data_IF_323802846310
#
_entry.id   IF_323802846310
#
_cell.length_a   1.000
_cell.length_b   1.000
_cell.length_c   1.000
_cell.angle_alpha   90.00
_cell.angle_beta   90.00
_cell.angle_gamma   90.00
#
_symmetry.space_group_name_H-M   'P 1'
#
loop_
_entity.id
_entity.type
_entity.pdbx_description
1 polymer ?
#
# COMPACT_ATOMS: atom_id res chain seq x y z
N UNK A 1 -0.31 26.75 6.48
CA UNK A 1 -0.36 25.29 6.05
C UNK A 1 0.67 24.93 5.74
N UNK A 2 1.58 24.05 7.01
CA UNK A 2 2.87 23.34 6.36
C UNK A 2 2.59 22.29 5.40
N UNK A 3 3.48 22.35 4.50
CA UNK A 3 3.89 21.76 3.22
C UNK A 3 4.27 20.02 3.85
N UNK A 4 3.60 18.93 3.90
CA UNK A 4 3.86 17.93 4.85
C UNK A 4 4.57 17.61 3.28
N UNK A 5 5.53 17.26 2.97
CA UNK A 5 6.24 16.34 2.31
C UNK A 5 5.90 15.43 2.31
N UNK A 6 5.24 14.30 1.83
CA UNK A 6 4.87 13.24 1.70
C UNK A 6 6.39 12.68 1.11
N UNK A 7 6.78 11.29 2.03
CA UNK A 7 7.68 10.72 1.26
C UNK A 7 6.83 9.59 0.39
N UNK A 8 8.36 9.33 -0.55
CA UNK A 8 7.64 8.29 -1.60
C UNK A 8 7.11 7.19 -0.93
N UNK A 9 7.63 6.39 0.11
CA UNK A 9 7.23 5.65 1.28
C UNK A 9 5.83 5.73 1.36
N UNK A 10 5.28 7.05 2.09
CA UNK A 10 4.11 7.06 2.26
C UNK A 10 2.75 6.98 0.89
N UNK A 11 3.54 7.80 0.18
CA UNK A 11 2.77 7.48 -1.49
C UNK A 11 2.54 6.26 -1.63
N UNK A 12 3.68 5.13 -1.85
CA UNK A 12 4.01 3.73 -2.18
C UNK A 12 2.71 2.76 -0.84
N UNK A 13 3.00 3.36 0.54
CA UNK A 13 2.39 2.56 1.12
C UNK A 13 0.58 2.80 1.08
N UNK A 14 0.01 4.46 0.24
CA UNK A 14 -1.33 4.72 0.20
C UNK A 14 -1.68 3.93 -1.07
N UNK A 15 -0.55 3.56 -2.37
CA UNK A 15 -0.85 2.61 -3.56
C UNK A 15 -0.83 1.48 -3.24
N UNK A 16 -0.16 0.93 -2.57
CA UNK A 16 -0.41 -0.70 -1.77
C UNK A 16 -1.85 -0.95 -1.00
N UNK A 17 -1.72 -0.16 -0.63
CA UNK A 17 -3.42 -0.04 0.13
C UNK A 17 -4.70 -0.05 -0.65
N UNK A 18 -4.93 0.70 -1.25
CA UNK A 18 -5.37 0.82 -2.61
C UNK A 18 -5.56 0.49 -3.25
N UNK A 19 -4.53 -0.52 -4.36
CA UNK A 19 -4.60 -2.05 -5.09
C UNK A 19 -5.11 -2.96 -4.04
N UNK A 20 -4.38 -2.95 -2.80
CA UNK A 20 -4.21 -4.78 -2.37
C UNK A 20 -5.77 -4.64 -1.21
N UNK A 21 -6.35 -3.21 -1.29
CA UNK A 21 -7.90 -2.97 -0.17
C UNK A 21 -8.57 -3.40 -1.51
N UNK A 22 -8.51 -2.63 -2.94
CA UNK A 22 -9.62 -3.13 -4.15
C UNK A 22 -9.79 -4.29 -4.32
N UNK A 23 -8.64 -5.04 -4.14
CA UNK A 23 -8.26 -6.38 -4.41
C UNK A 23 -9.35 -7.69 -3.49
N UNK A 24 -8.67 -6.94 -2.49
CA UNK A 24 -9.07 -7.52 -1.32
C UNK A 24 -10.47 -7.50 -0.91
N UNK A 25 -11.42 -6.50 -1.40
CA UNK A 25 -12.86 -6.33 -1.17
C UNK A 25 -13.28 -7.00 -1.93
N UNK A 26 -12.47 -6.82 -3.17
CA UNK A 26 -13.38 -7.43 -4.12
C UNK A 26 -13.34 -9.15 -4.02
N UNK A 27 -11.98 -9.43 -3.74
CA UNK A 27 -12.22 -11.33 -3.49
C UNK A 27 -13.29 -11.37 -2.54
N UNK A 28 -12.90 -10.75 -1.31
CA UNK A 28 -14.24 -11.14 0.45
C UNK A 28 -15.59 -10.64 -0.63
N UNK A 29 -16.18 -10.12 -1.11
CA UNK A 29 -17.54 -9.51 -1.45
C UNK A 29 -17.59 -11.27 -2.58
N UNK A 30 -17.02 -11.80 -3.21
CA UNK A 30 -17.18 -12.85 -4.29
C UNK A 30 -17.46 -14.18 -3.65
N UNK A 31 -16.50 -14.31 -2.63
CA UNK A 31 -16.22 -15.61 -1.71
C UNK A 31 -16.49 -15.51 -0.26
N UNK A 32 -16.75 -14.64 0.34
CA UNK A 32 -17.64 -14.18 1.38
C UNK A 32 -16.00 -14.73 2.81
N UNK A 33 -14.74 -15.29 2.14
CA UNK A 33 -13.87 -15.38 3.20
C UNK A 33 -13.29 -14.35 3.76
N UNK A 34 -12.84 -13.98 5.15
CA UNK A 34 -12.45 -13.18 5.52
C UNK A 34 -10.55 -13.31 5.43
N UNK A 35 -9.92 -13.98 5.16
CA UNK A 35 -8.43 -14.16 4.38
C UNK A 35 -7.71 -13.51 3.44
N UNK A 36 -8.70 -12.81 2.70
CA UNK A 36 -8.81 -12.02 1.56
C UNK A 36 -8.42 -10.46 1.86
N UNK A 37 -8.65 -10.12 3.33
CA UNK A 37 -8.45 -8.92 4.29
C UNK A 37 -6.83 -8.98 4.50
N UNK A 38 -6.34 -9.88 4.58
CA UNK A 38 -4.62 -10.08 4.12
C UNK A 38 -4.16 -9.47 2.91
N UNK A 39 -4.60 -9.58 1.71
CA UNK A 39 -3.79 -9.26 0.88
C UNK A 39 -4.28 -7.20 0.57
N UNK A 40 -4.81 -6.60 1.54
CA UNK A 40 -4.29 -5.34 1.97
C UNK A 40 -3.30 -4.84 2.56
N UNK A 41 -3.25 -5.82 3.44
CA UNK A 41 -1.86 -6.33 4.46
C UNK A 41 -0.78 -5.93 3.63
N UNK A 42 -0.66 -7.31 3.24
CA UNK A 42 0.37 -7.70 1.67
C UNK A 42 0.67 -6.68 0.94
N UNK A 43 -0.29 -5.81 0.41
CA UNK A 43 -0.38 -4.42 -0.53
C UNK A 43 0.15 -3.36 0.26
N UNK A 44 0.15 -3.06 1.39
CA UNK A 44 0.32 -1.98 1.98
C UNK A 44 2.12 -2.40 1.92
N UNK A 45 2.10 -3.60 2.93
CA UNK A 45 3.82 -3.78 3.25
C UNK A 45 4.73 -3.65 1.81
N UNK A 46 4.04 -4.49 0.69
CA UNK A 46 4.64 -4.19 -0.62
C UNK A 46 5.24 -2.52 -1.00
N UNK A 47 4.08 -2.22 -0.93
CA UNK A 47 3.83 -0.66 -1.24
C UNK A 47 4.85 -0.02 -0.44
N UNK A 48 5.10 -0.08 0.82
CA UNK A 48 5.99 0.51 1.43
C UNK A 48 7.13 0.37 1.60
N UNK A 49 7.92 -0.87 1.32
CA UNK A 49 8.58 -1.47 0.93
C UNK A 49 9.19 -0.86 -0.84
N UNK A 50 8.66 -0.77 -1.49
CA UNK A 50 8.88 -0.28 -2.81
C UNK A 50 9.43 1.32 -2.36
N UNK A 51 8.30 1.88 -2.04
CA UNK A 51 8.09 3.55 -2.13
C UNK A 51 9.58 3.57 -0.99
N UNK A 52 10.05 2.66 0.54
CA UNK A 52 10.94 3.30 1.26
C UNK A 52 12.56 3.42 0.22
N UNK A 53 12.20 1.88 -1.02
CA UNK A 53 13.69 1.78 -1.34
C UNK A 53 13.93 2.93 -2.72
N UNK A 54 12.47 3.31 -3.17
CA UNK A 54 12.94 4.73 -4.20
C UNK A 54 13.07 5.90 -3.34
N UNK A 55 12.51 6.24 -1.84
CA UNK A 55 12.85 7.60 -1.25
C UNK A 55 14.76 7.25 -1.02
N UNK A 56 15.12 5.91 -0.49
CA UNK A 56 16.55 5.57 -0.58
C UNK A 56 17.53 5.25 -1.43
N UNK A 57 16.72 5.44 -2.62
CA UNK A 57 17.72 5.97 -3.53
C UNK A 57 17.28 7.38 -4.01
N UNK A 58 16.44 7.92 -4.03
CA UNK A 58 16.22 9.27 -4.81
C UNK A 58 17.14 10.41 -3.76
N UNK A 59 17.48 10.11 -2.27
CA UNK A 59 18.18 11.34 -1.47
C UNK A 59 20.02 10.37 -1.44
N UNK A 60 20.01 9.75 -2.02
CA UNK A 60 21.69 8.90 -2.19
C UNK A 60 22.24 9.42 -3.73
#
# INVERSE_FOLDING_TARGET
MEKRQYTYAQLGMLFGIFIGGGLGVILLSTTGNAVYIAITGAGAAIGLVLGAGVDKYQKS
#
